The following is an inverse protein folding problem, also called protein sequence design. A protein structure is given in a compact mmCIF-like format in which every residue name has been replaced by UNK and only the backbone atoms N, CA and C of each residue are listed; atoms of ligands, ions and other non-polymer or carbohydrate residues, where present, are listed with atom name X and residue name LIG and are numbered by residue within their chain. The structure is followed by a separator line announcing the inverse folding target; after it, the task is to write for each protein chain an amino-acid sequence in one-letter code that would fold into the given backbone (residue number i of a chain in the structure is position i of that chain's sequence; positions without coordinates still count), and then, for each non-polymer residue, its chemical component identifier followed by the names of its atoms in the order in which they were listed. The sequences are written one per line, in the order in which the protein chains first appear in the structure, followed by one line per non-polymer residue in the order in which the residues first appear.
data_IF_878942128630
#
_entry.id   IF_878942128630
#
_cell.length_a   1.000
_cell.length_b   1.000
_cell.length_c   1.000
_cell.angle_alpha   90.00
_cell.angle_beta   90.00
_cell.angle_gamma   90.00
#
_symmetry.space_group_name_H-M   'P 1'
#
loop_
_entity.id
_entity.type
_entity.pdbx_description
1 polymer ?
#
# COMPACT_ATOMS: atom_id res chain seq x y z
N UNK A 1 8.55 9.16 -11.47
CA UNK A 1 7.75 7.97 -12.03
C UNK A 1 6.42 8.68 -11.88
N UNK A 2 5.24 7.87 -12.27
CA UNK A 2 3.72 8.45 -11.85
C UNK A 2 3.61 6.68 -11.48
N UNK A 3 2.59 7.25 -10.42
CA UNK A 3 1.36 6.48 -9.67
C UNK A 3 0.15 6.57 -10.30
N UNK A 4 -0.60 5.83 -11.29
CA UNK A 4 -1.75 5.64 -11.51
C UNK A 4 -2.37 4.94 -10.85
N UNK A 5 -3.43 5.30 -10.09
CA UNK A 5 -4.86 4.87 -9.15
C UNK A 5 -5.74 4.89 -9.72
N UNK A 6 -7.04 4.02 -9.10
CA UNK A 6 -8.44 4.04 -9.48
C UNK A 6 -9.26 5.16 -9.09
N UNK A 7 -8.41 5.50 -7.60
CA UNK A 7 -8.81 6.51 -6.96
C UNK A 7 -10.21 6.46 -5.71
N UNK A 8 -10.47 4.68 -5.44
CA UNK A 8 -11.62 3.72 -4.44
C UNK A 8 -12.38 4.83 -3.58
N UNK A 9 -13.60 5.58 -3.84
CA UNK A 9 -13.99 6.12 -2.45
C UNK A 9 -14.05 7.71 -2.90
N UNK A 10 -13.26 8.16 -4.17
CA UNK A 10 -12.33 9.14 -4.36
C UNK A 10 -14.24 9.74 -4.90
N UNK A 11 -14.28 11.42 -5.14
CA UNK A 11 -14.93 12.32 -5.69
C UNK A 11 -14.23 13.81 -6.25
N UNK A 12 -13.45 13.21 -7.46
CA UNK A 12 -12.51 14.03 -8.20
C UNK A 12 -13.64 14.87 -8.97
N UNK A 13 -13.56 16.34 -9.12
CA UNK A 13 -14.24 17.31 -9.49
C UNK A 13 -13.51 17.12 -10.72
N UNK A 14 -12.74 16.77 -11.59
CA UNK A 14 -12.29 16.33 -12.68
C UNK A 14 -10.96 15.16 -13.07
N UNK A 15 -11.05 14.78 -14.04
CA UNK A 15 -10.05 13.74 -14.46
C UNK A 15 -9.32 14.45 -15.51
N UNK A 16 -7.82 13.71 -15.55
CA UNK A 16 -7.32 13.04 -14.77
C UNK A 16 -6.82 14.03 -13.77
N UNK A 17 -7.02 13.08 -12.36
CA UNK A 17 -6.41 14.15 -11.16
C UNK A 17 -4.90 13.96 -10.63
N UNK A 18 -4.34 15.07 -10.75
CA UNK A 18 -3.01 14.91 -10.23
C UNK A 18 -3.13 15.11 -8.64
N UNK A 19 -2.84 14.40 -7.37
CA UNK A 19 -3.17 14.17 -6.45
C UNK A 19 -1.61 15.03 -5.53
N UNK A 20 -2.30 16.23 -4.98
CA UNK A 20 -1.07 17.27 -4.64
C UNK A 20 -1.03 16.66 -2.70
N UNK A 21 -0.28 17.36 -2.02
CA UNK A 21 -0.44 16.72 -0.34
C UNK A 21 -1.57 17.43 -0.08
N UNK A 22 -1.98 18.38 -0.10
CA UNK A 22 -2.89 19.43 0.26
C UNK A 22 -4.26 19.28 -0.45
N UNK A 23 -4.39 18.27 -1.16
CA UNK A 23 -5.89 17.74 -1.54
C UNK A 23 -6.79 16.71 -0.75
N UNK A 24 -7.76 17.27 -0.72
CA UNK A 24 -9.05 16.33 0.26
C UNK A 24 -8.89 14.42 -0.07
N UNK A 25 -9.12 14.49 1.25
CA UNK A 25 -9.54 12.53 0.91
C UNK A 25 -10.73 12.57 0.05
N UNK A 26 -11.25 13.35 0.47
CA UNK A 26 -12.73 12.94 -0.48
C UNK A 26 -13.09 13.31 -1.86
N UNK A 27 -11.77 14.04 -2.51
CA UNK A 27 -11.47 14.45 -3.77
C UNK A 27 -10.43 13.37 -4.16
N UNK A 28 -9.37 12.62 -3.41
CA UNK A 28 -8.68 12.20 -4.04
C UNK A 28 -8.40 10.84 -3.63
N UNK A 29 -9.03 10.45 -2.57
CA UNK A 29 -9.47 9.03 -1.95
C UNK A 29 -8.14 8.82 -0.62
N UNK A 30 -8.34 8.00 0.47
CA UNK A 30 -7.55 7.92 1.19
C UNK A 30 -6.10 7.27 0.96
N UNK A 31 -6.00 6.68 -0.10
CA UNK A 31 -5.18 5.80 0.03
C UNK A 31 -3.35 6.65 -1.30
N UNK A 32 -4.10 7.47 -2.41
CA UNK A 32 -3.32 7.87 -3.34
C UNK A 32 -3.31 9.13 -2.54
N UNK A 33 -4.03 10.03 -1.60
CA UNK A 33 -3.20 10.98 -0.83
C UNK A 33 -2.74 10.41 0.07
N UNK A 34 -2.12 9.41 0.83
CA UNK A 34 -1.25 8.79 1.92
C UNK A 34 0.24 8.67 1.17
N UNK A 35 -0.36 8.23 -0.38
CA UNK A 35 1.03 7.73 -1.59
C UNK A 35 1.24 9.26 -1.58
N UNK A 36 1.04 10.59 -1.90
CA UNK A 36 1.01 11.71 -2.26
C UNK A 36 2.31 12.30 -1.14
N UNK A 37 1.35 12.00 0.06
CA UNK A 37 2.00 12.58 1.41
C UNK A 37 3.63 12.04 1.73
N UNK A 38 3.55 11.06 1.31
CA UNK A 38 4.78 9.66 1.83
C UNK A 38 5.55 10.01 0.71
N UNK A 39 5.57 9.97 -0.54
CA UNK A 39 6.23 9.97 -1.54
C UNK A 39 6.50 11.21 -2.69
N UNK A 40 7.26 12.53 -2.14
CA UNK A 40 7.19 13.62 -2.44
C UNK A 40 7.69 13.16 -3.75
N UNK A 41 8.49 12.73 -4.36
CA UNK A 41 9.03 12.62 -5.77
C UNK A 41 8.16 12.09 -6.85
N UNK A 42 7.31 10.85 -6.30
CA UNK A 42 6.28 10.30 -6.85
C UNK A 42 5.21 11.26 -7.45
N UNK A 43 4.51 11.33 -8.74
CA UNK A 43 3.48 11.97 -9.16
C UNK A 43 2.38 10.90 -9.39
N UNK A 44 1.26 11.37 -8.21
CA UNK A 44 -0.06 10.56 -8.08
C UNK A 44 -1.28 11.03 -8.68
N UNK A 45 -1.48 10.05 -9.75
CA UNK A 45 -2.55 10.43 -10.85
C UNK A 45 -3.79 9.65 -10.76
N UNK A 46 -4.96 10.22 -10.36
CA UNK A 46 -6.27 9.47 -10.14
C UNK A 46 -6.66 9.48 -11.46
N UNK A 47 -7.43 8.13 -12.04
CA UNK A 47 -8.60 8.37 -13.07
C UNK A 47 -8.81 6.87 -13.08
N UNK A 48 -10.10 6.39 -12.89
CA UNK A 48 -10.65 5.15 -13.22
C UNK A 48 -9.79 4.76 -14.99
N UNK A 49 -10.33 5.50 -15.79
CA UNK A 49 -9.96 4.82 -16.58
C UNK A 49 -8.27 5.65 -17.57
N UNK A 50 -7.21 4.02 -16.49
CA UNK A 50 -6.04 4.19 -16.68
C UNK A 50 -5.19 4.41 -18.12
N UNK A 51 -5.73 4.49 -18.86
CA UNK A 51 -5.50 4.74 -20.05
C UNK A 51 -5.30 5.99 -20.58
N UNK A 52 -6.37 6.27 -20.08
CA UNK A 52 -6.53 8.06 -20.41
C UNK A 52 -5.32 8.83 -18.77
N UNK A 53 -5.23 8.50 -18.20
CA UNK A 53 -4.49 8.73 -16.84
C UNK A 53 -3.29 8.50 -17.72
N UNK A 54 -3.03 7.38 -17.94
CA UNK A 54 -1.41 7.58 -18.29
C UNK A 54 -1.03 8.31 -19.37
N UNK A 55 -1.92 8.48 -20.60
CA UNK A 55 -1.55 9.20 -21.90
C UNK A 55 -1.22 10.99 -21.50
N UNK A 56 -2.20 10.88 -20.42
CA UNK A 56 -2.23 12.63 -19.96
C UNK A 56 -0.92 12.80 -18.74
N UNK A 57 -0.71 11.62 -18.08
CA UNK A 57 0.46 11.66 -17.38
C UNK A 57 2.15 11.59 -18.41
N UNK A 58 2.05 10.82 -19.08
CA UNK A 58 3.17 10.42 -19.84
C UNK A 58 3.13 12.03 -20.77
N UNK A 59 2.71 12.43 -21.19
CA UNK A 59 2.67 13.83 -22.13
C UNK A 59 2.86 15.32 -20.92
N UNK A 60 2.70 15.27 -19.17
CA UNK A 60 2.59 15.98 -18.88
C UNK A 60 4.16 15.86 -18.13
N UNK A 61 4.62 14.55 -17.96
CA UNK A 61 5.53 14.57 -16.88
C UNK A 61 6.86 13.82 -17.18
N UNK A 62 6.66 12.84 -18.52
CA UNK A 62 7.64 12.56 -19.16
C UNK A 62 8.05 11.42 -18.06
N UNK A 63 7.67 10.34 -17.52
CA UNK A 63 8.03 10.06 -16.55
C UNK A 63 8.92 8.68 -17.05
N UNK A 64 10.17 8.10 -16.08
CA UNK A 64 10.63 6.99 -16.20
C UNK A 64 9.89 6.07 -16.14
N UNK A 65 8.95 5.65 -15.57
CA UNK A 65 7.89 4.47 -15.20
C UNK A 65 6.79 5.23 -14.95
N UNK A 66 5.80 4.02 -15.19
CA UNK A 66 4.45 4.10 -14.38
C UNK A 66 4.11 2.83 -14.00
N UNK A 67 3.55 3.46 -12.49
CA UNK A 67 3.54 2.64 -11.87
C UNK A 67 1.91 2.43 -11.41
N UNK A 68 1.13 0.86 -11.91
CA UNK A 68 -0.73 0.78 -11.92
C UNK A 68 -0.81 0.15 -10.58
N UNK A 69 -1.09 1.35 -9.40
CA UNK A 69 -2.45 0.49 -8.40
C UNK A 69 -3.51 -0.33 -8.93
N UNK A 70 -3.34 -1.73 -7.87
CA UNK A 70 -4.42 -2.61 -8.37
C UNK A 70 -4.44 -2.63 -9.74
N UNK A 71 -3.33 -3.15 -10.69
CA UNK A 71 -3.21 -3.09 -12.11
C UNK A 71 -3.44 -4.59 -12.84
N UNK A 72 -3.18 -5.03 -12.08
CA UNK A 72 -2.80 -6.63 -12.44
C UNK A 72 -4.01 -6.91 -13.76
N UNK A 73 -5.64 -6.82 -13.44
CA UNK A 73 -6.69 -7.21 -14.00
C UNK A 73 -7.18 -5.80 -15.34
N UNK A 74 -6.33 -4.95 -15.19
CA UNK A 74 -6.43 -3.99 -16.20
C UNK A 74 -5.96 -3.98 -17.48
N UNK A 75 -6.55 -4.62 -17.97
CA UNK A 75 -5.84 -4.92 -19.55
C UNK A 75 -5.89 -4.04 -20.73
N UNK A 76 -6.73 -2.91 -20.63
CA UNK A 76 -6.64 -1.93 -21.30
C UNK A 76 -4.96 -1.25 -21.49
N UNK A 77 -4.14 -1.71 -20.47
CA UNK A 77 -2.78 -0.84 -20.84
C UNK A 77 -1.59 -2.10 -20.43
N UNK A 78 -0.55 -2.20 -21.63
CA UNK A 78 0.06 -3.12 -21.43
C UNK A 78 1.04 -2.95 -20.36
N UNK A 79 1.60 -3.61 -20.10
CA UNK A 79 2.76 -3.85 -18.91
C UNK A 79 4.18 -4.64 -19.06
N UNK A 80 4.71 -4.00 -18.67
CA UNK A 80 6.05 -4.95 -18.47
C UNK A 80 6.52 -5.48 -17.17
N UNK A 81 6.26 -5.05 -16.02
CA UNK A 81 6.56 -6.31 -15.19
C UNK A 81 5.00 -6.38 -14.62
N UNK A 82 4.26 -7.27 -14.05
CA UNK A 82 3.45 -7.33 -13.22
C UNK A 82 3.53 -8.24 -11.95
N UNK A 83 3.50 -7.21 -10.68
CA UNK A 83 3.79 -7.56 -9.55
C UNK A 83 2.65 -8.20 -8.88
N UNK A 84 2.31 -9.88 -8.54
CA UNK A 84 0.66 -10.05 -7.73
C UNK A 84 1.26 -10.28 -5.99
N UNK A 85 0.59 -9.38 -5.61
CA UNK A 85 0.28 -9.54 -4.09
C UNK A 85 -0.34 -10.54 -3.48
N UNK A 86 0.05 -11.35 -2.91
CA UNK A 86 -0.85 -12.39 -1.82
C UNK A 86 -0.65 -12.55 -0.71
N UNK A 87 -1.36 -13.21 0.27
CA UNK A 87 -1.77 -13.22 1.29
C UNK A 87 -1.93 -14.59 2.21
N UNK A 88 -1.37 -14.95 3.30
CA UNK A 88 -1.44 -16.25 3.37
C UNK A 88 -2.98 -17.12 3.45
N UNK A 89 -4.18 -16.00 3.51
CA UNK A 89 -5.18 -16.66 3.30
C UNK A 89 -5.49 -16.81 1.55
N UNK A 90 -5.08 -16.12 0.85
CA UNK A 90 -4.82 -16.42 -0.40
C UNK A 90 -4.13 -17.97 -1.20
N UNK A 91 -3.03 -18.45 -0.55
CA UNK A 91 -2.63 -19.48 -0.68
C UNK A 91 -3.08 -20.89 -0.07
N UNK A 92 -3.46 -20.40 1.17
CA UNK A 92 -4.23 -21.53 1.80
C UNK A 92 -5.97 -22.18 1.29
N UNK A 93 -6.90 -21.23 2.56
CA UNK A 93 -8.01 -21.36 2.41
C UNK A 93 -8.95 -20.88 1.32
N UNK A 94 -8.23 -19.50 0.44
CA UNK A 94 -8.54 -18.52 -0.69
C UNK A 94 -8.61 -19.56 -1.48
N UNK A 95 -7.27 -20.15 -1.91
CA UNK A 95 -6.58 -20.73 -3.29
C UNK A 95 -8.00 -21.17 -3.96
N UNK A 96 -7.49 -20.21 -5.19
CA UNK A 96 -8.35 -20.48 -6.48
C UNK A 96 -10.01 -19.89 -6.21
N UNK A 97 -10.36 -19.82 -5.17
CA UNK A 97 -11.96 -19.29 -4.74
C UNK A 97 -12.12 -17.69 -5.28
N UNK A 98 -12.79 -18.04 -6.61
CA UNK A 98 -13.23 -16.45 -7.54
C UNK A 98 -14.57 -15.98 -6.92
N UNK A 99 -14.65 -14.77 -6.68
CA UNK A 99 -15.59 -13.95 -6.26
C UNK A 99 -17.04 -14.10 -7.08
N UNK A 100 -17.97 -14.56 -6.46
CA UNK A 100 -18.41 -14.29 -4.98
C UNK A 100 -18.24 -15.33 -4.00
N UNK A 101 -17.44 -16.40 -3.97
CA UNK A 101 -17.13 -17.59 -3.32
C UNK A 101 -15.78 -17.76 -2.35
N UNK A 102 -14.99 -16.29 -2.91
CA UNK A 102 -13.91 -15.95 -2.40
C UNK A 102 -13.21 -14.69 -2.89
N UNK A 103 -12.47 -14.36 -2.33
CA UNK A 103 -11.68 -13.00 -3.12
C UNK A 103 -11.10 -12.49 -4.10
N UNK A 104 -10.73 -13.48 -5.03
CA UNK A 104 -10.01 -13.62 -6.27
C UNK A 104 -11.24 -12.87 -7.36
N UNK A 105 -10.53 -12.50 -7.54
CA UNK A 105 -11.07 -11.73 -9.16
C UNK A 105 -11.21 -12.58 -10.46
N UNK A 106 -9.72 -13.39 -10.76
CA UNK A 106 -9.84 -14.11 -11.58
C UNK A 106 -8.94 -15.39 -11.09
N UNK A 107 -9.71 -16.44 -12.29
CA UNK A 107 -9.33 -17.68 -11.53
C UNK A 107 -7.31 -17.82 -11.69
N UNK A 108 -6.81 -19.23 -11.00
CA UNK A 108 -5.44 -19.90 -10.78
C UNK A 108 -4.37 -19.30 -12.59
N UNK A 109 -5.55 -19.19 -13.48
CA UNK A 109 -5.13 -19.63 -14.74
C UNK A 109 -3.99 -18.24 -14.79
N UNK A 110 -4.65 -16.97 -14.31
CA UNK A 110 -4.41 -15.45 -14.26
C UNK A 110 -2.98 -15.76 -13.99
N UNK A 111 -2.44 -16.13 -12.65
CA UNK A 111 -1.48 -16.25 -12.32
C UNK A 111 0.01 -16.32 -13.28
N UNK A 112 -0.36 -17.36 -14.21
CA UNK A 112 0.73 -16.99 -15.60
C UNK A 112 1.34 -16.21 -15.83
N UNK A 113 0.67 -14.51 -16.30
CA UNK A 113 1.00 -13.45 -16.44
C UNK A 113 1.58 -12.64 -15.75
N UNK A 114 1.83 -13.53 -13.99
CA UNK A 114 2.69 -12.54 -13.45
C UNK A 114 3.77 -12.36 -13.43
N UNK A 115 4.91 -11.70 -13.42
CA UNK A 115 6.39 -11.23 -13.29
C UNK A 115 7.15 -11.89 -12.37
N UNK A 116 6.63 -11.31 -11.07
CA UNK A 116 6.71 -12.31 -9.42
C UNK A 116 5.77 -12.48 -8.70
N UNK A 117 5.57 -13.11 -8.13
CA UNK A 117 5.08 -13.07 -6.93
C UNK A 117 5.40 -12.29 -5.12
N UNK A 118 4.50 -11.86 -4.22
CA UNK A 118 4.92 -10.97 -3.15
C UNK A 118 4.05 -11.81 -2.51
N UNK A 119 4.40 -12.01 -1.35
CA UNK A 119 3.39 -12.77 -0.18
C UNK A 119 3.55 -12.37 0.97
N UNK A 120 2.50 -11.23 1.25
CA UNK A 120 2.34 -10.35 2.78
C UNK A 120 2.56 -11.66 3.88
N UNK A 121 3.77 -11.57 4.09
CA UNK A 121 3.77 -12.85 5.90
C UNK A 121 3.31 -11.77 6.88
N UNK A 122 2.42 -12.47 7.99
CA UNK A 122 2.24 -11.79 9.40
C UNK A 122 3.35 -12.27 10.37
N UNK A 123 3.79 -11.79 11.32
CA UNK A 123 4.17 -12.76 12.36
C UNK A 123 3.65 -13.29 12.79
N UNK A 124 4.24 -14.58 13.15
CA UNK A 124 3.84 -15.96 13.62
C UNK A 124 4.02 -17.20 12.85
N UNK A 125 3.46 -18.24 13.58
CA UNK A 125 3.78 -19.24 12.67
C UNK A 125 2.10 -19.20 11.55
N UNK A 126 2.59 -19.92 10.34
CA UNK A 126 1.43 -20.03 9.53
C UNK A 126 1.61 -21.57 8.67
N UNK A 127 1.11 -22.32 9.62
CA UNK A 127 1.38 -23.71 9.09
C UNK A 127 0.46 -23.54 7.57
N UNK A 128 1.24 -24.71 7.04
CA UNK A 128 0.85 -25.12 5.29
C UNK A 128 1.86 -24.04 4.39
N UNK A 129 2.10 -22.75 4.98
CA UNK A 129 2.38 -21.67 4.05
C UNK A 129 3.67 -22.08 2.66
N UNK A 130 4.20 -22.86 3.71
CA UNK A 130 5.75 -22.96 3.03
C UNK A 130 5.02 -24.38 2.30
N UNK A 131 4.07 -25.17 2.84
CA UNK A 131 3.62 -26.07 1.26
C UNK A 131 3.10 -25.32 0.14
N UNK A 132 2.28 -25.21 0.78
CA UNK A 132 1.48 -24.12 -0.32
C UNK A 132 2.26 -23.14 -1.16
N UNK A 133 3.37 -22.66 -0.97
CA UNK A 133 4.23 -22.02 -1.92
C UNK A 133 4.92 -23.02 -2.86
N UNK A 134 5.40 -24.23 -2.34
CA UNK A 134 6.17 -25.28 -3.23
C UNK A 134 5.17 -25.78 -3.88
N UNK A 135 3.97 -26.15 -3.67
CA UNK A 135 2.97 -27.18 -4.28
C UNK A 135 2.49 -26.17 -5.22
N UNK A 136 2.04 -24.92 -4.88
CA UNK A 136 0.62 -24.26 -6.28
C UNK A 136 1.60 -23.03 -6.87
N UNK A 137 2.79 -22.21 -5.96
CA UNK A 137 3.48 -20.95 -6.79
C UNK A 137 4.80 -21.28 -7.54
N UNK A 138 5.56 -22.32 -7.03
CA UNK A 138 6.60 -22.70 -7.04
C UNK A 138 6.83 -23.20 -9.19
N UNK A 139 5.85 -24.44 -9.05
CA UNK A 139 5.33 -24.86 -10.43
C UNK A 139 5.20 -23.77 -11.74
N UNK A 140 5.22 -22.85 -11.41
CA UNK A 140 4.86 -21.85 -12.15
C UNK A 140 6.44 -20.95 -12.65
N UNK A 141 7.51 -21.12 -12.28
CA UNK A 141 8.59 -20.91 -12.71
C UNK A 141 8.75 -19.00 -12.38
N UNK A 142 8.19 -18.47 -11.21
CA UNK A 142 8.33 -17.09 -11.20
C UNK A 142 8.94 -17.13 -10.04
N UNK A 143 9.49 -15.86 -10.00
CA UNK A 143 10.45 -15.52 -8.51
C UNK A 143 9.45 -15.32 -7.47
N UNK A 144 9.61 -15.46 -6.32
CA UNK A 144 8.31 -15.49 -5.53
C UNK A 144 9.37 -15.16 -4.50
N UNK A 145 8.56 -13.38 -3.58
CA UNK A 145 9.41 -12.73 -2.52
C UNK A 145 8.37 -12.96 -1.31
N UNK A 146 9.02 -13.13 0.09
CA UNK A 146 8.02 -12.76 1.01
C UNK A 146 8.39 -11.81 1.65
N UNK A 147 7.30 -10.98 2.15
CA UNK A 147 7.36 -9.88 3.04
C UNK A 147 6.71 -9.10 4.06
N UNK A 148 7.19 -9.00 5.01
CA UNK A 148 6.29 -8.24 6.55
C UNK A 148 6.41 -6.73 6.67
N UNK A 149 5.74 -6.31 6.87
CA UNK A 149 5.01 -5.15 7.50
C UNK A 149 5.54 -4.73 8.78
N UNK A 150 7.12 -4.57 9.00
CA UNK A 150 7.60 -3.87 10.27
C UNK A 150 7.02 -2.53 11.07
N UNK A 151 6.76 -2.67 12.06
CA UNK A 151 6.74 -1.07 13.00
C UNK A 151 7.87 -0.52 12.54
N UNK A 152 8.34 0.48 12.67
CA UNK A 152 9.22 1.49 12.47
C UNK A 152 9.66 3.03 13.60
N UNK A 153 8.49 2.58 14.44
CA UNK A 153 8.34 4.04 15.15
C UNK A 153 6.74 5.05 14.94
N UNK A 154 6.73 5.97 15.80
CA UNK A 154 5.51 7.10 15.72
C UNK A 154 6.34 8.41 14.94
N UNK A 155 4.97 9.27 14.70
CA UNK A 155 5.53 10.33 14.39
C UNK A 155 3.82 10.90 14.62
N UNK A 156 4.28 12.48 14.47
CA UNK A 156 3.50 13.30 15.19
C UNK A 156 2.59 13.80 14.30
N UNK A 157 1.19 13.66 14.25
CA UNK A 157 0.01 14.01 13.01
C UNK A 157 0.24 15.70 12.70
N UNK A 158 0.83 16.19 13.43
CA UNK A 158 1.29 18.25 13.04
C UNK A 158 2.41 17.88 12.80
N UNK A 159 3.44 16.59 12.52
CA UNK A 159 4.84 17.07 12.22
C UNK A 159 5.57 17.18 13.00
N UNK A 160 5.46 17.68 14.63
CA UNK A 160 6.45 18.21 15.31
C UNK A 160 6.83 17.25 15.75
N UNK A 161 6.98 16.33 15.78
CA UNK A 161 8.08 14.84 16.14
C UNK A 161 7.80 13.80 15.75
N UNK A 162 8.82 12.75 15.90
CA UNK A 162 8.96 11.38 15.92
C UNK A 162 9.23 10.75 16.96
N UNK A 163 9.10 9.67 17.44
CA UNK A 163 9.37 8.76 18.76
C UNK A 163 9.83 7.29 18.26
N UNK A 164 10.63 6.46 18.72
CA UNK A 164 10.56 5.12 18.20
C UNK A 164 10.07 4.22 19.18
N UNK A 165 9.41 4.77 20.36
CA UNK A 165 8.38 4.17 21.15
C UNK A 165 7.67 4.99 21.99
N UNK A 166 6.77 4.63 23.16
CA UNK A 166 6.07 5.78 24.06
C UNK A 166 7.05 5.50 25.42
N UNK A 167 8.17 4.94 25.89
CA UNK A 167 8.61 5.00 26.95
C UNK A 167 8.03 4.61 28.13
N UNK A 168 7.38 3.21 27.47
CA UNK A 168 6.76 2.76 28.53
C UNK A 168 5.13 3.08 28.68
N UNK A 169 5.10 4.49 28.59
CA UNK A 169 3.89 5.39 28.58
C UNK A 169 2.75 4.37 28.12
N UNK A 170 1.48 4.73 28.57
CA UNK A 170 -0.01 4.16 28.12
C UNK A 170 -0.37 4.75 26.57
N UNK A 171 -1.37 3.98 26.00
CA UNK A 171 -2.07 4.66 24.68
C UNK A 171 -3.22 4.01 24.63
N UNK A 172 -3.66 4.58 23.30
CA UNK A 172 -5.04 3.62 23.02
C UNK A 172 -4.85 3.86 21.76
N UNK A 173 -5.65 3.02 21.08
CA UNK A 173 -5.08 3.06 19.68
C UNK A 173 -6.91 3.03 18.85
N UNK A 174 -6.72 4.30 18.07
CA UNK A 174 -8.04 4.32 17.08
C UNK A 174 -7.71 4.14 16.20
N UNK A 175 -9.11 2.92 15.15
CA UNK A 175 -8.40 2.61 13.71
C UNK A 175 -9.98 2.46 13.07
N UNK A 176 -9.86 2.97 11.88
CA UNK A 176 -10.65 2.54 10.85
C UNK A 176 -10.81 1.85 8.89
N UNK A 177 -9.90 0.46 9.83
CA UNK A 177 -9.13 -0.27 8.65
C UNK A 177 -10.30 -1.86 8.61
N UNK A 178 -10.07 -2.45 7.79
CA UNK A 178 -10.55 -3.63 7.84
C UNK A 178 -10.41 -4.84 8.77
N UNK A 179 -8.82 -4.53 8.92
CA UNK A 179 -8.12 -5.42 10.07
C UNK A 179 -7.76 -4.60 11.19
N UNK A 180 -8.41 -4.40 12.58
CA UNK A 180 -8.00 -3.70 13.24
C UNK A 180 -6.97 -4.66 14.69
N UNK A 181 -7.01 -5.58 14.18
CA UNK A 181 -6.38 -6.74 14.88
C UNK A 181 -5.07 -6.69 14.44
N UNK A 182 -4.75 -6.67 13.14
CA UNK A 182 -3.42 -6.34 12.70
C UNK A 182 -2.53 -4.98 12.89
N UNK A 183 -3.48 -3.81 13.24
CA UNK A 183 -2.82 -2.89 13.90
C UNK A 183 -2.63 -2.86 15.46
N UNK A 184 -3.86 -3.65 15.92
CA UNK A 184 -3.16 -3.95 17.73
C UNK A 184 -1.89 -4.27 17.65
N UNK A 185 -1.93 -5.20 17.01
CA UNK A 185 -0.24 -6.70 16.97
C UNK A 185 0.81 -5.76 16.63
N UNK A 186 0.61 -5.22 15.26
CA UNK A 186 1.89 -3.67 15.30
C UNK A 186 2.18 -3.12 16.24
N UNK A 187 1.20 -2.26 16.90
CA UNK A 187 1.24 -1.12 18.00
C UNK A 187 2.15 -1.89 19.17
N UNK A 188 1.35 -3.09 19.39
CA UNK A 188 2.13 -3.66 20.94
C UNK A 188 3.22 -4.11 20.27
N UNK A 189 3.69 -4.64 19.37
CA UNK A 189 4.96 -5.28 18.81
C UNK A 189 6.10 -3.67 19.16
N UNK A 190 5.49 -2.93 18.93
CA UNK A 190 6.06 -1.37 18.82
C UNK A 190 6.40 -1.17 19.91
N UNK A 191 5.69 -0.86 20.94
CA UNK A 191 5.09 -0.19 21.96
C UNK A 191 5.80 -1.29 23.39
N UNK A 192 5.85 -2.24 23.08
CA UNK A 192 5.92 -3.31 24.16
C UNK A 192 5.06 -3.68 25.19
N UNK A 193 3.38 -2.95 24.90
CA UNK A 193 2.57 -3.20 25.98
C UNK A 193 1.21 -3.19 24.86
N UNK A 194 -0.06 -3.91 25.24
CA UNK A 194 -1.29 -3.69 24.88
C UNK A 194 -1.91 -2.50 24.45
N UNK A 195 -2.67 -1.59 24.17
CA UNK A 195 -3.61 -0.53 24.13
C UNK A 195 -4.44 -0.57 25.13
N UNK A 196 -4.23 0.43 25.80
CA UNK A 196 -5.03 0.47 27.28
C UNK A 196 -6.98 0.46 26.52
N UNK A 197 -7.08 0.57 25.56
CA UNK A 197 -8.42 0.39 24.67
C UNK A 197 -8.19 0.33 23.41
N UNK A 198 -8.75 -0.20 22.69
CA UNK A 198 -9.02 -0.08 20.96
C UNK A 198 -10.67 0.57 20.73
N UNK A 199 -10.54 1.86 19.65
CA UNK A 199 -11.63 2.43 19.51
C UNK A 199 -11.51 1.87 17.75
N UNK A 200 -12.22 0.91 17.38
CA UNK A 200 -13.02 0.21 16.35
C UNK A 200 -13.75 1.50 15.96
N UNK A 201 -13.00 1.66 14.02
CA UNK A 201 -14.40 2.68 13.10
C UNK A 201 -14.45 1.81 12.08
N UNK A 202 -15.81 2.15 11.32
CA UNK A 202 -15.77 1.80 10.16
C UNK A 202 -14.98 1.30 9.02
N UNK A 203 -14.08 0.35 8.14
CA UNK A 203 -13.07 0.38 7.43
C UNK A 203 -13.55 2.04 6.58
N UNK A 204 -12.70 2.51 6.05
CA UNK A 204 -12.82 4.25 5.31
C UNK A 204 -13.37 4.86 5.91
N UNK A 205 -13.76 4.79 7.41
CA UNK A 205 -14.02 5.99 8.42
C UNK A 205 -14.12 7.64 7.65
N UNK A 206 -15.38 8.40 7.79
CA UNK A 206 -14.94 9.47 7.07
C UNK A 206 -14.74 10.53 8.73
N UNK A 207 -13.68 10.29 9.59
CA UNK A 207 -13.96 11.30 10.70
C UNK A 207 -14.10 12.54 10.73
N UNK A 208 -14.76 12.51 11.63
CA UNK A 208 -15.51 14.48 11.91
C UNK A 208 -14.88 15.00 13.19
N UNK A 209 -14.86 15.97 13.55
CA UNK A 209 -14.62 17.11 14.58
C UNK A 209 -14.78 16.15 16.06
N UNK A 210 -16.18 16.11 16.06
CA UNK A 210 -16.53 15.05 17.19
C UNK A 210 -16.19 13.82 17.37
N UNK A 211 -15.72 12.67 16.76
CA UNK A 211 -14.91 11.60 16.33
C UNK A 211 -13.33 12.17 17.31
N UNK A 212 -13.42 12.93 16.73
CA UNK A 212 -11.49 13.54 17.52
C UNK A 212 -11.66 13.13 18.90
N UNK A 213 -12.69 14.74 18.94
CA UNK A 213 -13.07 14.98 20.65
C UNK A 213 -13.14 13.46 21.06
N UNK A 214 -14.14 12.67 20.82
CA UNK A 214 -14.71 11.79 21.89
C UNK A 214 -13.45 10.39 22.20
N UNK A 215 -12.76 10.74 20.61
CA UNK A 215 -11.09 10.03 20.91
C UNK A 215 -10.35 10.21 22.17
N UNK A 216 -10.07 11.17 21.97
CA UNK A 216 -9.45 12.52 23.26
C UNK A 216 -9.58 12.41 24.47
N UNK A 217 -11.41 12.32 24.45
CA UNK A 217 -11.80 12.30 25.82
C UNK A 217 -11.43 11.03 26.30
N UNK A 218 -11.83 9.87 25.46
CA UNK A 218 -11.34 8.22 25.85
C UNK A 218 -9.80 8.20 26.37
N UNK A 219 -8.88 9.20 25.35
CA UNK A 219 -7.88 9.28 26.16
C UNK A 219 -7.50 9.61 27.37
N UNK A 220 -8.09 11.05 27.65
CA UNK A 220 -8.38 11.30 29.04
C UNK A 220 -8.64 10.52 30.56
N UNK A 221 -9.64 9.97 30.06
CA UNK A 221 -10.41 8.64 30.72
C UNK A 221 -9.76 7.61 30.71
N UNK A 222 -8.71 7.21 29.87
CA UNK A 222 -7.79 6.26 30.20
C UNK A 222 -5.81 6.39 31.08
N UNK A 223 -6.60 7.72 31.66
CA UNK A 223 -4.96 8.40 32.63
C UNK A 223 -4.47 9.15 31.51
N UNK A 224 -5.01 9.85 30.48
CA UNK A 224 -4.31 10.79 29.43
C UNK A 224 -3.53 10.11 29.01
N UNK A 225 -3.63 9.23 28.18
CA UNK A 225 -3.23 8.08 27.22
C UNK A 225 -2.90 8.62 26.17
N UNK A 226 -1.46 8.36 25.29
CA UNK A 226 -1.18 8.72 24.30
C UNK A 226 -2.70 8.01 22.98
N UNK A 227 -2.81 9.06 22.03
CA UNK A 227 -3.44 8.29 21.02
C UNK A 227 -2.20 7.87 19.95
N UNK A 228 -2.18 6.32 19.44
CA UNK A 228 -1.88 6.10 18.37
C UNK A 228 -3.31 5.73 17.04
N UNK A 229 -2.81 6.14 15.82
CA UNK A 229 -4.04 5.97 14.93
C UNK A 229 -3.15 5.20 13.91
N UNK A 230 -3.47 4.36 13.11
CA UNK A 230 -3.10 3.95 10.83
C UNK A 230 -2.83 5.35 10.18
N UNK A 231 -1.43 4.47 9.59
CA UNK A 231 -0.97 5.71 8.69
C UNK A 231 -2.68 6.38 7.71
N UNK A 232 -3.23 5.03 7.22
CA UNK A 232 -4.58 5.66 6.34
C UNK A 232 -5.48 6.53 7.28
N UNK A 233 -5.48 6.42 8.40
CA UNK A 233 -6.29 7.11 9.72
C UNK A 233 -5.74 8.50 9.62
N UNK A 234 -4.41 8.50 9.67
CA UNK A 234 -3.83 10.20 9.98
C UNK A 234 -4.47 10.72 9.06
N UNK A 235 -4.59 10.20 7.32
CA UNK A 235 -4.82 11.75 6.78
C UNK A 235 -5.67 11.92 6.61
N UNK A 236 -7.01 10.98 7.10
CA UNK A 236 -8.01 11.92 7.15
C UNK A 236 -8.22 13.00 8.73
N UNK A 237 -7.66 12.38 9.60
CA UNK A 237 -7.56 12.61 10.98
C UNK A 237 -7.19 14.13 11.00
N UNK A 238 -5.90 14.47 9.74
CA UNK A 238 -4.65 16.08 10.32
C UNK A 238 -5.97 17.10 10.24
N UNK A 239 -6.88 16.41 9.57
CA UNK A 239 -7.76 17.65 9.09
C UNK A 239 -8.81 18.41 10.29
N UNK A 240 -8.52 17.88 11.10
CA UNK A 240 -9.51 18.18 12.56
C UNK A 240 -8.65 18.41 13.57
N UNK A 241 -9.23 19.61 14.19
CA UNK A 241 -8.83 20.18 15.52
C UNK A 241 -8.23 19.56 16.59
N UNK A 242 -7.22 19.55 16.94
CA UNK A 242 -6.46 18.93 18.34
C UNK A 242 -6.32 17.55 17.82
N UNK A 243 -6.20 16.86 16.59
CA UNK A 243 -5.63 15.50 16.04
C UNK A 243 -4.24 15.42 15.82
N UNK A 244 -3.75 17.00 15.76
CA UNK A 244 -1.99 17.06 15.89
C UNK A 244 -1.07 16.66 16.66
N UNK A 245 -1.73 16.26 17.63
CA UNK A 245 -0.95 15.60 19.03
C UNK A 245 -0.96 13.90 18.39
N UNK A 246 -1.70 13.74 17.96
CA UNK A 246 -1.83 11.60 17.90
C UNK A 246 -0.57 11.59 17.31
N UNK A 247 -0.16 10.16 17.47
CA UNK A 247 0.91 9.59 17.22
C UNK A 247 0.38 8.64 15.81
N UNK A 248 1.03 8.47 14.67
CA UNK A 248 0.30 7.59 13.23
C UNK A 248 1.97 6.62 13.89
N UNK A 249 1.01 5.36 13.54
CA UNK A 249 2.09 4.45 13.73
C UNK A 249 3.02 4.01 12.57
N UNK A 250 4.43 4.53 12.17
CA UNK A 250 4.87 4.13 10.96
C UNK A 250 5.49 2.35 10.81
N UNK A 251 5.57 2.13 9.57
CA UNK A 251 5.69 0.53 9.12
C UNK A 251 6.93 0.32 8.19
N UNK A 252 7.59 -0.04 7.65
CA UNK A 252 8.31 -0.48 6.81
C UNK A 252 8.19 -1.42 6.43
N UNK A 253 8.34 -1.77 4.90
CA UNK A 253 8.32 -3.21 4.15
C UNK A 253 9.63 -3.95 4.59
N UNK A 254 9.70 -5.05 5.23
CA UNK A 254 11.49 -6.22 4.99
C UNK A 254 11.07 -7.38 4.12
N UNK A 255 11.71 -7.74 3.53
CA UNK A 255 11.58 -8.71 2.71
C UNK A 255 12.14 -10.01 3.81
N UNK A 256 11.87 -10.86 3.27
CA UNK A 256 12.19 -12.25 3.96
C UNK A 256 13.11 -13.42 3.07
N UNK A 257 12.22 -14.94 3.54
CA UNK A 257 12.52 -15.89 2.30
C UNK A 257 12.20 -15.50 0.82
N UNK A 258 12.70 -16.42 0.03
CA UNK A 258 12.72 -16.23 -1.43
C UNK A 258 12.74 -17.62 -1.77
N UNK A 259 11.77 -17.80 -2.95
CA UNK A 259 11.69 -18.72 -3.53
C UNK A 259 11.78 -18.80 -5.40
N UNK A 260 12.13 -19.63 -6.32
CA UNK A 260 12.73 -19.41 -7.49
C UNK A 260 13.40 -18.18 -7.82
N UNK A 261 14.24 -17.35 -7.07
CA UNK A 261 15.11 -16.28 -7.23
C UNK A 261 16.44 -16.71 -6.50
N UNK A 262 17.31 -16.11 -7.36
CA UNK A 262 18.95 -16.24 -6.84
C UNK A 262 18.97 -15.06 -6.06
N UNK A 263 18.35 -13.51 -6.29
CA UNK A 263 18.69 -12.24 -6.33
C UNK A 263 17.43 -11.48 -4.93
N UNK A 264 17.34 -11.06 -3.94
CA UNK A 264 17.42 -10.32 -2.94
C UNK A 264 15.83 -9.28 -3.56
N UNK A 265 15.02 -9.40 -3.71
CA UNK A 265 13.63 -7.90 -4.57
C UNK A 265 14.66 -7.08 -5.02
N UNK A 266 15.05 -6.29 -4.44
CA UNK A 266 15.81 -4.93 -5.08
C UNK A 266 16.19 -5.45 -6.02
N UNK A 267 17.67 -6.37 -5.93
CA UNK A 267 18.41 -6.58 -7.04
C UNK A 267 17.41 -7.16 -7.92
N UNK A 268 16.71 -8.00 -8.04
CA UNK A 268 15.89 -8.20 -8.62
C UNK A 268 14.88 -7.61 -9.39
N UNK A 269 13.98 -7.00 -8.98
CA UNK A 269 13.32 -5.94 -9.57
C UNK A 269 14.41 -4.62 -10.13
N UNK A 270 15.71 -4.33 -9.55
CA UNK A 270 16.52 -3.09 -10.21
C UNK A 270 16.74 -3.50 -11.71
N UNK A 271 17.72 -5.02 -11.38
CA UNK A 271 18.21 -5.57 -13.29
C UNK A 271 17.05 -5.96 -13.38
N UNK A 272 15.60 -6.47 -13.72
CA UNK A 272 14.54 -6.29 -14.45
C UNK A 272 14.16 -4.97 -15.33
N UNK A 273 14.06 -3.85 -14.32
CA UNK A 273 13.88 -2.59 -15.09
C UNK A 273 14.74 -1.81 -15.61
N UNK A 274 15.69 -2.42 -15.31
CA UNK A 274 17.26 -2.16 -16.45
C UNK A 274 17.19 -2.42 -17.35
N UNK A 275 17.14 -3.53 -17.68
CA UNK A 275 16.81 -4.38 -19.15
C UNK A 275 15.84 -3.94 -19.66
N UNK A 276 14.40 -3.82 -19.01
CA UNK A 276 13.09 -2.72 -19.85
C UNK A 276 13.62 -1.81 -20.20
N UNK A 277 14.26 -0.86 -19.31
CA UNK A 277 14.57 0.27 -19.95
C UNK A 277 15.41 0.80 -21.14
N UNK A 278 16.51 -0.26 -21.07
CA UNK A 278 17.44 -0.16 -22.12
C UNK A 278 16.92 -0.98 -23.67
N UNK A 279 15.87 -1.89 -23.83
CA UNK A 279 15.50 -2.62 -24.70
C UNK A 279 14.33 -1.35 -24.97
N UNK A 280 13.35 -0.58 -24.23
CA UNK A 280 12.54 0.92 -24.85
C UNK A 280 13.52 1.56 -25.35
N UNK A 281 14.50 2.06 -24.68
CA UNK A 281 15.48 3.43 -25.76
C UNK A 281 15.93 2.28 -26.99
N UNK A 282 16.00 1.10 -27.41
CA UNK A 282 16.70 0.90 -28.38
C UNK A 282 16.00 0.95 -29.53
N UNK A 283 14.61 0.11 -28.87
CA UNK A 283 13.06 0.01 -30.05
C UNK A 283 13.10 2.07 -30.41
N UNK A 284 13.13 2.52 -29.26
CA UNK A 284 12.89 4.00 -29.91
C UNK A 284 13.79 4.55 -30.59
N UNK A 285 15.17 4.19 -30.50
CA UNK A 285 16.18 4.47 -31.60
C UNK A 285 16.07 4.45 -32.39
N UNK A 286 15.74 2.97 -32.83
CA UNK A 286 15.30 2.32 -34.05
C UNK A 286 14.36 3.19 -34.97
N UNK A 287 13.14 2.95 -34.04
CA UNK A 287 11.90 3.84 -34.99
C UNK A 287 12.50 5.17 -35.37
N UNK A 288 13.54 6.27 -34.74
CA UNK A 288 13.36 7.59 -35.36
C UNK A 288 14.15 7.27 -36.50
N UNK A 289 14.96 6.38 -36.48
CA UNK A 289 16.51 6.23 -37.20
C UNK A 289 15.31 5.63 -38.57
N UNK A 290 14.50 4.83 -38.99
CA UNK A 290 13.29 4.61 -39.93
C UNK A 290 12.67 6.26 -40.56
N UNK A 291 12.62 6.79 -39.55
CA UNK A 291 11.53 7.99 -39.80
C UNK A 291 12.17 9.12 -40.62
N UNK A 292 13.93 8.92 -40.32
CA UNK A 292 14.86 10.11 -40.69
C UNK A 292 15.58 9.66 -42.01
N UNK A 293 15.50 8.23 -42.77
CA UNK A 293 15.69 7.71 -43.38
C UNK A 293 14.50 7.65 -44.63
#
# INVERSE_FOLDING_TARGET
GVVLTRGYGAKPGRLPLLVTPAASPAQAGDEPLLLAKSHRLARIVVDPKRKRGGAWACERFDPDFVLLDDGFQHLPVARDIDLVLLTPHDLLEGWGRVCPVGSWREGQSALRSASAFLIKVVPGKQPGLSEAIETRLKPLGKPIFTFALKPKGLARLDGSGRAGNLDGEDYILATGIADPAQAVATAAKLLGRQPRQVLPFADHHAFSQADVENIREVARTAGDAHVVVTAKDAVKLRLHDGAGSFWTLRTEVRFGPRYNADAEFDDWFGARFNELATHHRQIFRAAMQKELA
#
